data_IF_427107235654
#
_entry.id   IF_427107235654
#
_cell.length_a   1.000
_cell.length_b   1.000
_cell.length_c   1.000
_cell.angle_alpha   90.00
_cell.angle_beta   90.00
_cell.angle_gamma   90.00
#
_symmetry.space_group_name_H-M   'P 1'
#
loop_
_entity.id
_entity.type
_entity.pdbx_description
1 polymer ?
#
# COMPACT_ATOMS: atom_id res chain seq x y z
N UNK A 1 3.78 21.40 -5.38
CA UNK A 1 4.48 19.94 -5.86
C UNK A 1 4.86 19.35 -4.61
N UNK A 2 4.80 18.00 -4.29
CA UNK A 2 5.02 17.02 -3.50
C UNK A 2 6.52 17.46 -3.10
N UNK A 3 7.08 17.76 -1.89
CA UNK A 3 8.46 17.28 -1.63
C UNK A 3 9.30 16.24 -2.02
N UNK A 4 10.40 16.46 -2.05
CA UNK A 4 11.67 14.82 -2.28
C UNK A 4 10.93 13.92 -1.35
N UNK A 5 10.68 12.66 -1.75
CA UNK A 5 10.27 11.76 -1.15
C UNK A 5 11.54 11.52 0.05
N UNK A 6 11.37 10.69 1.28
CA UNK A 6 11.93 10.27 2.17
C UNK A 6 12.24 8.93 2.20
N UNK A 7 13.66 8.57 1.62
CA UNK A 7 14.14 7.24 0.78
C UNK A 7 14.69 6.63 1.79
N UNK A 8 14.34 5.85 2.55
CA UNK A 8 15.08 4.63 3.51
C UNK A 8 15.07 3.12 2.47
N UNK A 9 15.14 3.29 1.85
CA UNK A 9 15.28 1.91 1.13
C UNK A 9 16.80 1.67 1.32
N UNK A 10 17.04 0.15 1.08
CA UNK A 10 18.17 -0.44 0.60
C UNK A 10 19.08 -0.30 2.26
N UNK A 11 18.16 -0.22 3.04
CA UNK A 11 18.91 0.09 4.24
C UNK A 11 19.22 -1.37 5.69
N UNK A 12 18.46 -2.76 4.94
CA UNK A 12 18.77 -3.75 5.32
C UNK A 12 17.82 -4.03 6.66
N UNK A 13 16.90 -3.19 6.68
CA UNK A 13 15.78 -2.92 8.07
C UNK A 13 14.92 -4.17 8.03
N UNK A 14 14.94 -5.17 9.48
CA UNK A 14 13.92 -5.61 9.95
C UNK A 14 12.77 -5.31 10.38
N UNK A 15 13.15 -4.21 10.93
CA UNK A 15 11.89 -3.73 12.19
C UNK A 15 11.61 -1.98 11.23
N UNK A 16 10.45 -1.44 11.52
CA UNK A 16 10.43 -0.11 11.49
C UNK A 16 11.43 0.52 12.40
N UNK A 17 11.33 0.42 13.57
CA UNK A 17 11.96 1.16 14.42
C UNK A 17 13.74 0.81 14.00
N UNK A 18 14.57 0.26 12.89
CA UNK A 18 15.74 0.21 12.98
C UNK A 18 15.78 1.51 11.88
N UNK A 19 14.84 1.86 11.54
CA UNK A 19 14.96 3.10 10.56
C UNK A 19 14.92 4.52 11.28
N UNK A 20 15.04 4.60 12.54
CA UNK A 20 14.76 5.64 13.59
C UNK A 20 16.25 6.20 13.83
N UNK A 21 17.09 5.27 13.30
CA UNK A 21 18.48 5.66 13.29
C UNK A 21 19.52 6.32 11.95
N UNK A 22 18.56 5.85 11.39
CA UNK A 22 19.08 5.93 9.96
C UNK A 22 19.08 7.33 9.12
N UNK A 23 19.61 7.66 8.10
CA UNK A 23 19.53 8.79 7.47
C UNK A 23 19.42 8.41 6.13
N UNK A 24 18.06 9.43 5.78
CA UNK A 24 17.41 9.16 4.29
C UNK A 24 18.11 9.76 3.16
N UNK A 25 18.74 8.64 2.85
CA UNK A 25 19.35 8.44 1.10
C UNK A 25 19.30 10.18 0.07
N UNK A 26 20.47 10.30 -0.03
CA UNK A 26 20.20 12.03 -0.73
C UNK A 26 20.14 11.48 -1.91
N UNK A 27 19.08 12.78 -2.14
CA UNK A 27 18.05 12.77 -3.95
C UNK A 27 18.73 13.99 -4.40
N UNK A 28 18.34 13.60 -5.95
CA UNK A 28 18.57 14.80 -6.83
C UNK A 28 17.85 16.33 -6.10
N UNK A 29 16.71 16.25 -5.26
CA UNK A 29 16.07 17.56 -4.98
C UNK A 29 15.80 17.43 -3.49
N UNK A 30 16.95 18.10 -2.74
CA UNK A 30 16.98 18.50 -1.50
C UNK A 30 15.54 18.06 -0.51
N UNK A 31 15.72 17.06 0.83
CA UNK A 31 14.39 17.43 1.87
C UNK A 31 14.67 18.83 2.42
N UNK A 32 13.98 19.02 2.67
CA UNK A 32 13.24 20.16 3.21
C UNK A 32 13.02 19.95 4.73
N UNK A 33 13.58 20.67 5.92
CA UNK A 33 12.88 20.07 6.94
C UNK A 33 12.42 21.08 8.06
N UNK A 34 11.34 20.94 8.85
CA UNK A 34 10.89 21.93 9.56
C UNK A 34 11.88 22.44 10.63
N UNK A 35 11.58 23.28 11.70
CA UNK A 35 12.55 23.65 12.71
C UNK A 35 12.72 22.57 13.76
N UNK A 36 11.85 21.61 13.74
CA UNK A 36 11.97 20.33 14.82
C UNK A 36 13.01 19.18 13.91
N UNK A 37 13.50 19.26 13.10
CA UNK A 37 13.94 18.53 12.29
C UNK A 37 13.23 17.71 11.09
N UNK A 38 12.07 17.48 11.18
CA UNK A 38 11.29 16.73 10.37
C UNK A 38 11.10 17.00 9.00
N UNK A 39 11.06 15.96 8.06
CA UNK A 39 11.00 16.36 6.71
C UNK A 39 9.52 16.37 6.36
N UNK A 40 9.45 17.65 5.71
CA UNK A 40 8.45 18.83 5.00
C UNK A 40 8.18 17.45 3.54
N UNK A 41 7.72 16.59 3.75
CA UNK A 41 7.21 15.49 2.56
C UNK A 41 6.08 14.25 3.10
N UNK A 42 5.59 14.24 2.20
CA UNK A 42 4.43 13.14 1.49
C UNK A 42 4.56 12.40 1.19
N UNK A 43 5.50 11.61 1.21
CA UNK A 43 6.42 10.52 0.39
C UNK A 43 7.31 9.70 1.21
N UNK A 44 7.65 8.62 1.41
CA UNK A 44 8.00 7.56 2.65
C UNK A 44 8.19 6.46 1.50
N UNK A 45 9.95 6.31 1.33
CA UNK A 45 10.04 4.37 0.75
C UNK A 45 10.92 3.92 1.49
N UNK A 46 10.36 2.85 1.78
CA UNK A 46 11.11 1.73 2.40
C UNK A 46 11.36 0.28 1.74
N UNK A 47 11.74 0.55 0.27
CA UNK A 47 12.17 -0.56 -0.65
C UNK A 47 13.00 -1.46 -0.48
N UNK A 48 12.98 -2.51 -0.74
CA UNK A 48 14.40 -3.21 -0.55
C UNK A 48 15.06 -3.43 0.90
N UNK A 49 14.12 -3.76 1.46
CA UNK A 49 14.24 -3.97 3.17
C UNK A 49 14.00 -5.49 3.12
N UNK A 50 13.92 -5.95 4.90
CA UNK A 50 13.32 -7.03 5.10
C UNK A 50 12.45 -6.78 5.96
N UNK A 51 11.71 -6.17 6.14
CA UNK A 51 10.24 -5.77 6.72
C UNK A 51 9.28 -6.55 6.68
N UNK A 52 9.21 -7.26 8.10
CA UNK A 52 7.86 -8.17 7.91
C UNK A 52 6.79 -8.22 8.01
N UNK A 53 6.67 -7.09 9.34
CA UNK A 53 5.54 -6.50 9.40
C UNK A 53 5.20 -4.95 9.43
N UNK A 54 4.64 -4.32 10.22
CA UNK A 54 4.10 -2.93 9.96
C UNK A 54 3.79 -2.59 11.46
N UNK A 55 4.57 -3.06 12.62
CA UNK A 55 4.28 -2.30 13.75
C UNK A 55 5.17 -1.57 13.53
N UNK A 56 4.59 -0.03 14.59
CA UNK A 56 5.05 1.03 14.71
C UNK A 56 4.95 2.01 13.21
N UNK A 57 4.49 1.73 12.89
CA UNK A 57 4.71 2.55 11.15
C UNK A 57 4.00 4.27 11.50
N UNK A 58 3.11 4.01 12.24
CA UNK A 58 2.62 5.51 12.49
C UNK A 58 4.00 6.35 13.34
N UNK A 59 4.58 5.45 14.48
CA UNK A 59 5.30 5.92 15.02
C UNK A 59 7.03 6.90 13.88
N UNK A 60 7.15 6.14 13.40
CA UNK A 60 8.25 5.68 12.39
C UNK A 60 7.38 7.28 11.32
N UNK A 61 6.21 7.45 10.74
CA UNK A 61 5.81 8.26 9.89
C UNK A 61 5.77 9.58 10.48
N UNK A 62 5.62 9.60 11.94
CA UNK A 62 5.59 10.52 12.43
C UNK A 62 7.31 11.12 13.03
N UNK A 63 8.55 10.28 13.33
CA UNK A 63 9.58 10.14 13.70
C UNK A 63 10.19 11.02 12.10
N UNK A 64 10.08 10.72 11.09
CA UNK A 64 10.57 11.05 9.81
C UNK A 64 9.47 12.32 9.51
N UNK A 65 8.29 12.67 9.40
CA UNK A 65 7.59 13.30 8.59
C UNK A 65 7.10 14.84 9.63
N UNK A 66 7.12 15.91 8.88
CA UNK A 66 6.42 16.57 10.03
C UNK A 66 4.84 16.63 9.91
N UNK A 67 4.13 16.25 8.96
CA UNK A 67 2.76 16.08 8.50
C UNK A 67 2.48 14.53 8.28
N UNK A 68 2.52 13.79 8.59
CA UNK A 68 1.97 12.40 9.01
C UNK A 68 0.30 11.99 8.21
N UNK A 69 -0.08 12.79 8.90
CA UNK A 69 -1.90 12.75 8.29
C UNK A 69 -1.75 12.69 6.61
N UNK A 70 -0.62 13.85 6.29
CA UNK A 70 -0.14 13.91 4.67
C UNK A 70 0.37 13.03 3.77
N UNK A 71 0.57 11.94 4.45
CA UNK A 71 1.18 11.00 3.67
C UNK A 71 0.33 10.64 2.32
N UNK A 72 1.20 10.88 1.09
CA UNK A 72 0.22 10.30 0.19
C UNK A 72 1.30 9.46 -0.51
N UNK A 73 2.31 9.02 -0.29
CA UNK A 73 2.97 7.83 -1.04
C UNK A 73 3.52 6.85 -0.20
N UNK A 74 3.31 5.73 0.17
CA UNK A 74 4.18 4.64 0.60
C UNK A 74 4.64 3.66 -0.11
N UNK A 75 6.15 3.77 -0.12
CA UNK A 75 6.57 2.51 -0.69
C UNK A 75 7.31 1.32 0.30
N UNK A 76 6.63 -0.05 -0.05
CA UNK A 76 7.12 -1.05 1.04
C UNK A 76 7.46 -1.69 0.01
N UNK A 77 7.53 -1.77 -1.42
CA UNK A 77 8.28 -2.87 -2.10
C UNK A 77 9.33 -3.61 -1.72
N UNK A 78 9.41 -5.13 -2.44
CA UNK A 78 10.91 -5.79 -2.05
C UNK A 78 10.60 -6.32 -0.23
N UNK A 79 10.20 -6.29 0.36
CA UNK A 79 10.02 -6.79 1.49
C UNK A 79 9.41 -8.03 1.81
N UNK A 80 9.08 -8.52 3.33
CA UNK A 80 9.07 -9.79 3.57
C UNK A 80 6.91 -9.92 4.40
N UNK A 81 6.92 -8.82 4.03
CA UNK A 81 5.51 -8.37 4.42
C UNK A 81 4.31 -9.61 3.91
N UNK A 82 4.14 -10.61 4.82
CA UNK A 82 3.62 -11.61 4.46
C UNK A 82 1.79 -11.36 4.17
N UNK A 83 1.53 -9.81 4.67
CA UNK A 83 -0.13 -9.63 5.03
C UNK A 83 -0.24 -7.54 4.21
N UNK A 84 -1.31 -7.39 4.23
CA UNK A 84 -1.99 -6.02 4.36
C UNK A 84 -2.10 -6.04 5.95
N UNK A 85 -1.81 -5.36 6.59
CA UNK A 85 -1.72 -4.73 7.65
C UNK A 85 -2.62 -3.77 7.69
N UNK A 86 -3.68 -3.89 9.23
CA UNK A 86 -4.57 -2.93 9.44
C UNK A 86 -4.18 -1.13 9.49
N UNK A 87 -2.70 -1.18 9.75
CA UNK A 87 -1.78 -0.15 10.27
C UNK A 87 -2.03 0.67 8.80
N UNK A 88 -1.77 0.91 7.50
CA UNK A 88 -1.85 0.98 6.17
C UNK A 88 -3.38 1.52 6.16
N UNK A 89 -4.26 0.96 6.99
CA UNK A 89 -6.06 1.66 6.92
C UNK A 89 -5.89 2.98 7.30
N UNK A 90 -5.86 2.86 8.30
CA UNK A 90 -5.30 4.29 9.17
C UNK A 90 -4.93 5.64 8.08
N UNK A 91 -3.94 5.34 7.72
CA UNK A 91 -2.97 6.42 6.62
C UNK A 91 -4.29 7.01 5.58
N UNK A 92 -5.29 7.78 6.15
CA UNK A 92 -6.58 8.39 5.34
C UNK A 92 -6.26 9.31 3.86
N UNK A 93 -4.44 9.97 4.22
CA UNK A 93 -4.41 10.72 3.38
C UNK A 93 -3.43 9.60 2.08
N UNK A 94 -3.39 9.00 2.13
CA UNK A 94 -2.86 7.79 1.16
C UNK A 94 -3.14 7.82 -0.40
N UNK A 95 -2.35 7.67 -1.47
CA UNK A 95 -2.79 7.88 -2.74
C UNK A 95 -2.37 6.85 -3.54
N UNK A 96 -0.47 6.34 -3.37
CA UNK A 96 -0.09 5.67 -3.79
C UNK A 96 0.50 4.37 -3.12
N UNK A 97 0.15 3.23 -2.94
CA UNK A 97 1.20 2.31 -1.98
C UNK A 97 1.64 1.05 -2.73
N UNK A 98 2.85 0.57 -2.73
CA UNK A 98 3.84 0.03 -3.07
C UNK A 98 3.86 -1.37 -2.53
N UNK A 99 3.06 -2.21 -3.13
CA UNK A 99 3.63 -3.80 -2.06
C UNK A 99 4.04 -5.02 -2.86
N UNK A 100 4.42 -4.57 -4.15
CA UNK A 100 4.64 -5.46 -4.74
C UNK A 100 6.49 -5.98 -4.32
N UNK A 101 6.37 -7.43 -5.18
CA UNK A 101 7.77 -8.20 -4.38
C UNK A 101 7.61 -8.52 -3.20
N UNK A 102 6.65 -8.57 -2.03
CA UNK A 102 6.19 -9.34 -1.14
C UNK A 102 5.82 -10.41 -1.06
N UNK A 103 5.07 -11.38 0.19
CA UNK A 103 4.52 -12.72 0.43
C UNK A 103 3.49 -12.66 0.66
N UNK A 104 2.92 -11.48 0.50
CA UNK A 104 1.24 -11.31 0.53
C UNK A 104 0.59 -12.24 -0.36
N UNK A 105 -0.14 -13.53 0.45
CA UNK A 105 -1.17 -14.58 0.22
C UNK A 105 -2.80 -14.48 -0.01
N UNK A 106 -3.07 -13.88 0.30
CA UNK A 106 -4.29 -13.84 0.47
C UNK A 106 -5.08 -12.44 0.08
N UNK A 107 -5.36 -13.11 -1.01
CA UNK A 107 -6.31 -12.06 -1.83
C UNK A 107 -7.81 -11.55 -0.90
N UNK A 108 -8.19 -11.63 0.08
CA UNK A 108 -9.36 -11.01 0.47
C UNK A 108 -8.37 -10.26 1.53
N UNK A 109 -7.65 -9.96 2.35
CA UNK A 109 -6.70 -9.33 2.45
C UNK A 109 -6.65 -7.40 1.84
N UNK A 110 -6.81 -7.29 0.53
CA UNK A 110 -7.14 -5.91 -0.58
C UNK A 110 -8.36 -5.30 0.34
N UNK A 111 -9.29 -5.90 0.56
CA UNK A 111 -10.67 -5.37 1.11
C UNK A 111 -10.01 -4.40 2.08
N UNK A 112 -9.26 -4.87 2.98
CA UNK A 112 -8.90 -3.75 3.88
C UNK A 112 -8.29 -2.29 3.31
N UNK A 113 -7.72 -2.40 2.13
CA UNK A 113 -7.63 -1.16 1.79
C UNK A 113 -8.84 -0.31 0.88
N UNK A 114 -10.37 -0.74 1.03
CA UNK A 114 -11.00 0.08 0.48
C UNK A 114 -11.23 1.42 1.57
N UNK A 115 -11.32 1.24 2.43
CA UNK A 115 -11.57 2.41 3.40
C UNK A 115 -10.68 3.57 3.23
N UNK A 116 -9.71 3.60 2.52
CA UNK A 116 -8.58 4.38 1.82
C UNK A 116 -9.39 5.48 0.70
N UNK A 117 -10.15 6.39 0.86
CA UNK A 117 -10.71 7.29 0.00
C UNK A 117 -9.86 7.91 -1.00
N UNK A 118 -8.80 8.31 -0.74
CA UNK A 118 -7.68 9.28 -1.95
C UNK A 118 -7.05 7.77 -2.19
N UNK A 119 -6.93 6.87 -2.02
CA UNK A 119 -6.42 5.48 -2.53
C UNK A 119 -6.64 4.90 -4.19
N UNK A 120 -5.35 5.48 -5.11
CA UNK A 120 -5.71 5.39 -6.50
C UNK A 120 -4.45 4.82 -7.27
N UNK A 121 -3.34 4.37 -6.44
CA UNK A 121 -2.68 3.05 -7.04
C UNK A 121 -2.09 2.60 -6.24
N UNK A 122 -2.21 1.45 -6.56
CA UNK A 122 -1.67 0.03 -5.68
C UNK A 122 -0.32 -0.73 -7.07
N UNK A 123 0.23 -1.55 -6.25
CA UNK A 123 1.09 -2.34 -6.91
C UNK A 123 1.06 -3.60 -5.83
N UNK A 124 0.57 -5.24 -6.08
CA UNK A 124 0.82 -5.98 -5.83
C UNK A 124 1.66 -7.06 -6.67
N UNK A 125 1.82 -6.98 -8.00
CA UNK A 125 2.72 -8.26 -8.63
C UNK A 125 4.02 -8.38 -7.59
N UNK A 126 4.14 -9.72 -8.04
CA UNK A 126 5.28 -10.45 -7.70
C UNK A 126 5.16 -10.62 -5.66
N UNK A 127 4.03 -10.74 -5.41
CA UNK A 127 3.36 -11.47 -4.34
C UNK A 127 2.47 -12.74 -4.42
N UNK A 128 2.62 -14.26 -3.80
CA UNK A 128 1.77 -14.93 -3.98
C UNK A 128 1.02 -14.93 -4.49
N UNK A 129 -0.47 -14.15 -4.25
CA UNK A 129 -1.54 -13.67 -4.35
C UNK A 129 -1.72 -13.46 -5.87
N UNK A 130 -0.96 -12.81 -6.71
CA UNK A 130 -0.98 -12.64 -8.47
C UNK A 130 -1.21 -14.34 -9.00
N UNK A 131 -0.59 -15.01 -8.54
CA UNK A 131 -0.96 -16.88 -9.05
C UNK A 131 -2.73 -16.85 -9.11
N UNK A 132 -3.11 -16.25 -8.23
CA UNK A 132 -4.93 -16.46 -8.40
C UNK A 132 -5.45 -15.80 -9.65
N UNK A 133 -6.34 -16.91 -10.73
CA UNK A 133 -6.93 -16.24 -11.52
C UNK A 133 -7.79 -15.29 -11.47
N UNK A 134 -8.35 -15.15 -10.26
CA UNK A 134 -9.01 -13.78 -10.37
C UNK A 134 -8.48 -12.55 -9.58
N UNK A 135 -7.21 -12.86 -9.40
CA UNK A 135 -6.29 -11.85 -8.80
C UNK A 135 -6.45 -10.22 -9.02
N UNK A 136 -6.62 -9.98 -10.42
CA UNK A 136 -6.92 -8.55 -10.96
C UNK A 136 -8.42 -8.05 -10.96
N UNK A 137 -8.97 -8.84 -10.99
CA UNK A 137 -10.89 -8.67 -11.08
C UNK A 137 -10.86 -8.77 -9.83
N UNK A 138 -10.41 -9.21 -8.50
CA UNK A 138 -10.66 -9.03 -7.66
C UNK A 138 -10.41 -7.99 -6.44
N UNK A 139 -9.10 -7.73 -7.40
CA UNK A 139 -8.72 -6.35 -6.66
C UNK A 139 -9.34 -4.92 -7.12
N UNK A 140 -9.80 -5.13 -8.42
CA UNK A 140 -10.57 -3.80 -9.07
C UNK A 140 -11.98 -4.03 -8.35
N UNK A 141 -12.47 -4.89 -8.31
CA UNK A 141 -13.75 -5.04 -6.99
C UNK A 141 -13.46 -4.97 -5.73
N UNK A 142 -12.74 -4.93 -5.03
CA UNK A 142 -12.50 -4.56 -3.95
C UNK A 142 -12.17 -2.87 -3.73
N UNK A 143 -11.47 -2.68 -4.83
CA UNK A 143 -11.00 -1.26 -5.01
C UNK A 143 -11.22 -0.29 -5.84
N UNK A 144 -12.31 0.07 -5.97
CA UNK A 144 -13.34 0.51 -7.36
C UNK A 144 -12.83 2.57 -7.34
N UNK A 145 -12.14 2.89 -6.32
CA UNK A 145 -11.71 3.93 -6.81
C UNK A 145 -9.89 3.72 -7.36
N UNK A 146 -9.55 2.80 -7.77
CA UNK A 146 -8.07 2.77 -8.20
C UNK A 146 -8.15 2.94 -9.63
N UNK A 147 -7.22 3.88 -9.96
CA UNK A 147 -6.85 4.51 -11.21
C UNK A 147 -5.89 3.60 -11.98
N UNK A 148 -4.76 2.79 -11.25
CA UNK A 148 -3.71 2.14 -11.54
C UNK A 148 -3.44 0.83 -10.63
N UNK A 149 -3.17 0.07 -11.61
CA UNK A 149 -3.10 -1.59 -10.52
C UNK A 149 -1.46 -2.44 -11.24
N UNK A 150 -1.09 -2.19 -10.58
CA UNK A 150 0.07 -2.83 -11.03
C UNK A 150 1.13 -2.06 -12.41
N UNK A 151 1.24 -0.70 -12.35
CA UNK A 151 2.00 -0.09 -13.14
C UNK A 151 0.52 -0.06 -14.18
N UNK A 152 -0.38 -0.91 -14.55
CA UNK A 152 -1.43 -0.89 -15.28
C UNK A 152 -2.46 0.24 -15.14
N UNK A 153 -3.09 1.72 -16.11
CA UNK A 153 -4.30 1.77 -15.73
C UNK A 153 -5.69 0.69 -15.39
N UNK A 154 -6.36 0.94 -14.92
CA UNK A 154 -7.85 0.14 -14.51
C UNK A 154 -8.90 1.07 -15.69
N UNK A 155 -9.33 0.16 -16.72
CA UNK A 155 -10.06 0.80 -17.69
C UNK A 155 -11.42 0.24 -16.90
N UNK A 156 -12.26 1.09 -17.75
CA UNK A 156 -14.00 1.33 -17.39
C UNK A 156 -14.06 -0.35 -17.59
N UNK A 157 -13.60 -1.39 -19.17
CA UNK A 157 -14.06 -2.20 -19.31
C UNK A 157 -14.30 -3.02 -18.30
N UNK A 158 -12.64 -2.80 -17.50
CA UNK A 158 -12.39 -4.23 -16.46
C UNK A 158 -13.42 -3.59 -14.98
N UNK A 159 -13.57 -2.40 -15.51
CA UNK A 159 -14.60 -2.19 -13.52
C UNK A 159 -16.00 -2.34 -14.05
N UNK A 160 -16.68 -2.53 -15.14
CA UNK A 160 -17.65 -3.22 -15.37
C UNK A 160 -17.60 -4.96 -15.55
N UNK A 161 -16.68 -5.28 -15.57
CA UNK A 161 -16.51 -6.74 -15.48
C UNK A 161 -16.44 -7.49 -13.87
N UNK A 162 -15.71 -6.67 -12.77
CA UNK A 162 -15.13 -6.41 -11.60
C UNK A 162 -17.09 -6.96 -11.04
N UNK A 163 -17.68 -5.81 -11.30
CA UNK A 163 -19.02 -4.80 -10.52
C UNK A 163 -19.77 -6.33 -11.36
N UNK A 164 -19.82 -7.52 -12.16
CA UNK A 164 -20.47 -8.35 -12.52
C UNK A 164 -20.07 -9.77 -12.01
N UNK A 165 -18.89 -9.58 -11.88
CA UNK A 165 -18.11 -10.67 -11.00
C UNK A 165 -18.36 -11.04 -9.54
N UNK A 166 -18.51 -9.59 -9.15
CA UNK A 166 -19.09 -9.34 -7.19
C UNK A 166 -20.41 -9.93 -6.99
N UNK A 167 -21.58 -9.38 -8.16
CA UNK A 167 -23.00 -10.23 -8.07
C UNK A 167 -22.83 -11.13 -8.52
N UNK A 168 -22.53 -11.77 -9.14
CA UNK A 168 -22.44 -13.28 -9.51
C UNK A 168 -21.98 -13.96 -7.97
N UNK A 169 -20.97 -13.86 -7.65
CA UNK A 169 -20.22 -14.43 -6.46
C UNK A 169 -21.04 -14.35 -5.25
N UNK A 170 -21.85 -13.28 -4.95
CA UNK A 170 -22.44 -12.61 -4.21
C UNK A 170 -24.08 -13.43 -3.89
N UNK A 171 -24.36 -14.00 -5.28
CA UNK A 171 -25.68 -14.26 -5.55
C UNK A 171 -25.48 -15.83 -4.98
N UNK A 172 -24.33 -16.40 -5.75
CA UNK A 172 -24.15 -17.81 -4.83
C UNK A 172 -23.62 -18.07 -3.92
N UNK A 173 -23.01 -17.08 -3.13
CA UNK A 173 -23.03 -17.09 -1.82
C UNK A 173 -24.32 -17.04 -0.47
N UNK A 174 -25.30 -16.51 -1.01
CA UNK A 174 -26.23 -16.88 -0.37
C UNK A 174 -27.28 -17.51 -0.83
N UNK A 175 -27.44 -17.98 -1.94
CA UNK A 175 -28.26 -19.38 -1.86
C UNK A 175 -27.13 -20.91 -1.22
N UNK A 176 -26.13 -20.64 -0.87
CA UNK A 176 -25.44 -21.73 0.01
C UNK A 176 -26.27 -21.39 1.78
N UNK A 177 -26.02 -20.22 1.93
CA UNK A 177 -26.90 -19.89 3.44
C UNK A 177 -28.20 -20.35 3.90
N UNK A 178 -29.25 -20.61 2.44
CA UNK A 178 -30.62 -20.87 2.93
C UNK A 178 -30.84 -22.22 2.80
N UNK A 179 -29.87 -23.30 2.65
CA UNK A 179 -29.88 -24.97 2.83
C UNK A 179 -29.56 -25.15 4.01
N UNK A 180 -29.30 -24.64 5.25
CA UNK A 180 -29.15 -25.00 6.78
C UNK A 180 -30.02 -24.32 7.68
#
# INVERSE_FOLDING_TARGET
>A
MCGAPVDLSFRSLSRLTDAWTETPRSSLRPLKKNPESKYLSRALRLSNNSIMDLCDLHQTVSHFLAEPSSLAWLDLSFNKLSHIDKVLCELHGLRVLYLHGNNISTLSEVDRLAVLPHLHSVTLHGNPIETNKTYRNRVISALPQLKTMDFSAVTQQERVLAKLWHQSNSRCRSSRKSLH
#
